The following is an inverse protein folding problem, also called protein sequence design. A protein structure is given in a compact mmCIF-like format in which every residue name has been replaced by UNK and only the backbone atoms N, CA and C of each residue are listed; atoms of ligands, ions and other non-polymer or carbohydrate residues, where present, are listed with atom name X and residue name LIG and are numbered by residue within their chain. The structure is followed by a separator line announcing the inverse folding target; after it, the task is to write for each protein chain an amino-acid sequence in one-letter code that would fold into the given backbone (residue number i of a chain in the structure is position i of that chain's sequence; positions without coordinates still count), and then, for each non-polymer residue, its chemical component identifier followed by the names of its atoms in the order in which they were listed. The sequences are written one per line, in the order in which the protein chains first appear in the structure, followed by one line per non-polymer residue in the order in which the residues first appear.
data_IF_160291955164
#
_entry.id   IF_160291955164
#
_cell.length_a   1.000
_cell.length_b   1.000
_cell.length_c   1.000
_cell.angle_alpha   90.00
_cell.angle_beta   90.00
_cell.angle_gamma   90.00
#
_symmetry.space_group_name_H-M   'P 1'
#
loop_
_entity.id
_entity.type
_entity.pdbx_description
1 polymer ?
#
# COMPACT_ATOMS: atom_id res chain seq x y z
N UNK A 1 4.50 18.12 30.38
CA UNK A 1 4.40 17.73 28.85
C UNK A 1 3.59 17.75 28.04
N UNK A 2 3.13 18.50 26.89
CA UNK A 2 2.66 18.55 25.76
C UNK A 2 2.80 17.10 25.69
N UNK A 3 1.33 16.74 25.04
CA UNK A 3 0.89 15.11 24.59
C UNK A 3 0.68 15.47 22.77
N UNK A 4 1.84 14.32 22.58
CA UNK A 4 1.63 14.58 21.24
C UNK A 4 0.52 14.17 20.68
N UNK A 5 -0.28 15.35 19.83
CA UNK A 5 -1.20 15.26 18.90
C UNK A 5 -1.22 14.62 16.94
N UNK A 6 -1.98 14.59 16.60
CA UNK A 6 -2.33 14.17 15.11
C UNK A 6 -2.88 15.49 14.90
N UNK A 7 -2.14 16.86 13.88
CA UNK A 7 -3.07 17.52 13.21
C UNK A 7 -3.13 16.78 11.93
N UNK A 8 -4.62 17.32 11.31
CA UNK A 8 -4.56 16.99 9.94
C UNK A 8 -5.62 18.15 9.64
N UNK A 9 -4.44 18.56 8.31
CA UNK A 9 -5.66 19.58 7.22
C UNK A 9 -5.75 18.79 6.36
N UNK A 10 -7.21 19.35 5.69
CA UNK A 10 -7.36 18.91 4.42
C UNK A 10 -7.65 20.06 3.37
N UNK A 11 -7.29 19.79 2.27
CA UNK A 11 -7.53 21.22 1.48
C UNK A 11 -8.15 20.35 -0.04
N UNK A 12 -9.31 21.26 -0.66
CA UNK A 12 -10.16 20.88 -1.94
C UNK A 12 -9.14 21.09 -2.65
N UNK A 13 -9.24 20.02 -4.04
CA UNK A 13 -8.65 20.45 -4.88
C UNK A 13 -9.41 20.68 -5.60
N UNK A 14 -8.71 21.97 -6.77
CA UNK A 14 -9.30 22.84 -8.00
C UNK A 14 -10.06 23.61 -7.49
N UNK A 15 -10.35 24.55 -6.06
CA UNK A 15 -11.86 24.99 -5.25
C UNK A 15 -11.87 26.21 -6.56
N UNK A 16 -10.94 27.23 -7.30
CA UNK A 16 -10.60 28.03 -7.78
C UNK A 16 -11.37 27.98 -9.25
N UNK A 17 -11.93 26.79 -9.46
CA UNK A 17 -12.73 26.61 -10.64
C UNK A 17 -14.48 26.19 -10.30
N UNK A 18 -14.65 26.03 -8.93
CA UNK A 18 -16.01 26.02 -8.51
C UNK A 18 -17.05 27.26 -8.80
N UNK A 19 -17.99 27.18 -9.55
CA UNK A 19 -18.94 28.17 -9.51
C UNK A 19 -19.36 28.50 -8.75
N UNK A 20 -19.56 27.61 -7.62
CA UNK A 20 -20.83 28.65 -6.22
C UNK A 20 -20.20 28.08 -5.45
N UNK A 21 -19.25 28.85 -4.51
CA UNK A 21 -18.36 28.55 -3.81
C UNK A 21 -18.84 28.66 -2.29
N UNK A 22 -20.26 29.31 -2.48
CA UNK A 22 -20.65 30.09 -1.08
C UNK A 22 -21.59 28.35 -0.74
N UNK A 23 -21.97 27.69 -2.09
CA UNK A 23 -22.62 26.40 -1.50
C UNK A 23 -21.59 25.43 -1.20
N UNK A 24 -20.59 25.56 -1.99
CA UNK A 24 -19.72 24.11 -0.96
C UNK A 24 -18.80 24.22 -0.02
N UNK A 25 -18.58 25.92 0.79
CA UNK A 25 -18.68 26.01 1.75
C UNK A 25 -19.34 25.74 2.69
N UNK A 26 -20.24 25.99 2.56
CA UNK A 26 -21.73 25.64 3.49
C UNK A 26 -22.07 23.90 3.84
N UNK A 27 -21.72 23.35 2.14
CA UNK A 27 -21.68 21.47 2.46
C UNK A 27 -20.43 20.90 3.45
N UNK A 28 -19.45 21.74 3.40
CA UNK A 28 -17.95 21.87 4.04
C UNK A 28 -18.69 21.71 5.49
N UNK A 29 -19.06 23.12 6.07
CA UNK A 29 -19.05 23.72 7.30
C UNK A 29 -20.10 22.56 7.12
N UNK A 30 -21.42 21.88 6.85
CA UNK A 30 -22.38 20.64 7.43
C UNK A 30 -21.57 19.43 8.04
N UNK A 31 -20.55 19.13 6.52
CA UNK A 31 -19.83 18.12 6.67
C UNK A 31 -19.03 17.83 7.82
N UNK A 32 -18.48 19.30 8.45
CA UNK A 32 -17.21 18.79 9.16
C UNK A 32 -17.79 19.19 10.86
N UNK A 33 -19.24 19.33 10.75
CA UNK A 33 -20.43 19.68 12.11
C UNK A 33 -20.62 18.04 12.26
N UNK A 34 -20.66 17.01 11.58
CA UNK A 34 -21.14 15.77 10.90
C UNK A 34 -19.94 15.19 12.04
N UNK A 35 -18.46 15.20 11.20
CA UNK A 35 -16.91 14.73 11.44
C UNK A 35 -17.06 14.86 13.16
N UNK A 36 -17.00 16.16 13.62
CA UNK A 36 -17.05 16.60 14.82
C UNK A 36 -18.09 15.71 15.86
N UNK A 37 -19.20 15.42 15.43
CA UNK A 37 -20.60 15.05 16.12
C UNK A 37 -19.77 13.35 16.26
N UNK A 38 -19.64 12.80 15.38
CA UNK A 38 -19.43 11.16 14.82
C UNK A 38 -18.13 11.21 15.74
N UNK A 39 -17.26 11.61 15.29
CA UNK A 39 -15.74 11.30 16.22
C UNK A 39 -15.46 12.05 17.54
N UNK A 40 -16.09 13.00 18.24
CA UNK A 40 -16.21 13.24 19.51
C UNK A 40 -15.03 12.73 20.43
N UNK A 41 -14.87 11.56 20.61
CA UNK A 41 -14.24 11.07 21.55
C UNK A 41 -12.36 11.18 21.27
N UNK A 42 -12.18 11.10 19.82
CA UNK A 42 -11.26 11.19 19.14
C UNK A 42 -10.22 12.41 18.64
N UNK A 43 -11.21 13.16 18.68
CA UNK A 43 -11.30 14.71 18.98
C UNK A 43 -10.67 15.38 19.73
N UNK A 44 -9.57 16.18 19.99
CA UNK A 44 -8.81 17.02 20.77
C UNK A 44 -8.92 18.43 20.40
N UNK A 45 -8.96 18.78 19.12
CA UNK A 45 -9.54 19.98 18.86
C UNK A 45 -10.53 20.01 17.29
N UNK A 46 -11.63 20.40 17.37
CA UNK A 46 -12.69 19.79 16.29
C UNK A 46 -12.31 20.54 14.74
N UNK A 47 -12.39 19.77 14.06
CA UNK A 47 -12.29 20.36 12.98
C UNK A 47 -13.07 21.22 12.28
N UNK A 48 -11.92 22.32 11.63
CA UNK A 48 -13.16 24.13 11.51
C UNK A 48 -12.28 24.40 10.12
N UNK A 49 -13.24 25.13 9.50
CA UNK A 49 -12.34 26.08 8.23
C UNK A 49 -11.51 26.95 8.43
N UNK A 50 -10.66 27.80 7.58
CA UNK A 50 -9.31 28.59 8.19
C UNK A 50 -9.50 29.37 7.20
N UNK A 51 -8.90 28.77 6.11
CA UNK A 51 -8.88 30.22 4.84
C UNK A 51 -9.40 29.66 3.51
N UNK A 52 -10.59 29.80 2.70
CA UNK A 52 -11.22 29.34 1.83
C UNK A 52 -11.48 27.87 2.12
N UNK A 53 -11.13 26.75 1.33
CA UNK A 53 -11.47 26.02 0.97
C UNK A 53 -10.22 24.97 1.74
N UNK A 54 -9.59 25.25 2.87
CA UNK A 54 -8.53 24.79 3.77
C UNK A 54 -9.27 24.36 4.80
N UNK A 55 -9.03 23.40 5.61
CA UNK A 55 -9.67 22.77 7.34
C UNK A 55 -9.18 22.18 8.15
N UNK A 56 -8.92 22.53 9.21
CA UNK A 56 -7.91 21.23 10.08
C UNK A 56 -8.74 21.02 11.20
N UNK A 57 -8.44 20.16 11.99
CA UNK A 57 -8.67 19.58 13.36
C UNK A 57 -7.52 18.55 13.67
N UNK A 58 -7.87 18.33 15.63
CA UNK A 58 -6.41 17.40 15.69
C UNK A 58 -7.00 16.00 16.83
N UNK A 59 -6.70 15.11 16.20
CA UNK A 59 -6.97 14.06 16.70
C UNK A 59 -5.97 13.33 18.20
N UNK A 60 -6.57 12.95 18.75
CA UNK A 60 -5.88 12.66 20.21
C UNK A 60 -5.38 11.28 19.78
N UNK A 61 -5.02 10.52 19.00
CA UNK A 61 -4.65 9.40 18.70
C UNK A 61 -4.68 9.10 16.96
N UNK A 62 -4.17 8.04 16.64
CA UNK A 62 -4.06 7.75 14.87
C UNK A 62 -5.09 6.88 14.73
N UNK A 63 -6.06 6.31 15.31
CA UNK A 63 -6.86 4.84 14.71
C UNK A 63 -7.72 6.08 13.86
N UNK A 64 -8.25 6.73 14.20
CA UNK A 64 -9.35 7.23 12.92
C UNK A 64 -8.97 8.07 12.21
N UNK A 65 -7.85 8.19 11.49
CA UNK A 65 -7.45 8.66 10.59
C UNK A 65 -7.97 7.86 9.16
N UNK A 66 -7.59 6.94 8.96
CA UNK A 66 -8.03 6.55 7.95
C UNK A 66 -10.06 6.68 7.88
N UNK A 67 -10.66 6.47 8.76
CA UNK A 67 -12.37 6.27 8.72
C UNK A 67 -12.60 8.15 8.53
N UNK A 68 -12.07 8.52 9.65
CA UNK A 68 -12.07 10.27 9.37
C UNK A 68 -11.75 10.86 7.72
N UNK A 69 -10.66 9.84 6.76
CA UNK A 69 -10.49 10.74 5.49
C UNK A 69 -11.51 10.01 4.66
N UNK A 70 -11.90 8.81 4.86
CA UNK A 70 -12.63 8.06 3.76
C UNK A 70 -13.85 8.83 4.04
N UNK A 71 -14.84 9.26 5.65
CA UNK A 71 -15.57 9.91 5.51
C UNK A 71 -16.02 11.32 5.01
N UNK A 72 -14.82 11.92 4.87
CA UNK A 72 -14.49 13.13 4.41
C UNK A 72 -14.95 13.14 2.68
N UNK A 73 -13.84 11.51 1.84
CA UNK A 73 -14.14 11.15 1.04
C UNK A 73 -15.39 10.99 0.29
N UNK A 74 -16.43 10.43 1.08
CA UNK A 74 -17.46 9.61 1.01
C UNK A 74 -18.74 10.48 0.72
N UNK A 75 -18.58 11.61 1.73
CA UNK A 75 -20.13 12.31 1.92
C UNK A 75 -20.21 13.55 1.02
N UNK A 76 -18.57 13.90 0.85
CA UNK A 76 -17.69 14.86 0.02
C UNK A 76 -18.07 15.00 -1.43
N UNK A 77 -18.85 13.72 -2.14
CA UNK A 77 -18.84 12.87 -3.32
C UNK A 77 -18.07 14.65 -4.97
N UNK A 78 -18.25 15.33 -4.59
CA UNK A 78 -18.58 16.68 -5.97
C UNK A 78 -17.22 17.16 -5.97
N UNK A 79 -16.30 16.84 -4.82
CA UNK A 79 -14.65 17.23 -4.69
C UNK A 79 -13.90 16.40 -4.29
N UNK A 80 -12.62 16.58 -4.63
CA UNK A 80 -10.97 15.38 -3.99
C UNK A 80 -11.01 16.46 -3.36
N UNK A 81 -10.05 15.85 -2.26
CA UNK A 81 -9.26 16.02 -0.93
C UNK A 81 -8.14 16.15 -1.32
N UNK A 82 -6.96 16.72 -0.57
CA UNK A 82 -6.02 16.01 -0.22
C UNK A 82 -5.38 16.81 1.23
N UNK A 83 -4.49 15.73 1.96
CA UNK A 83 -4.37 15.36 3.26
C UNK A 83 -3.21 15.74 3.90
N UNK A 84 -2.84 16.94 4.56
CA UNK A 84 -1.56 17.04 5.40
C UNK A 84 -1.39 16.67 6.82
N UNK A 85 -1.03 15.26 7.22
CA UNK A 85 -0.70 15.19 8.19
C UNK A 85 0.22 15.29 9.44
N UNK A 86 0.20 16.14 10.63
CA UNK A 86 1.28 16.09 11.44
C UNK A 86 1.23 15.09 12.59
N UNK A 87 2.13 14.81 13.06
CA UNK A 87 2.29 14.50 14.45
C UNK A 87 3.16 15.45 15.03
N UNK A 88 3.11 15.31 16.25
CA UNK A 88 3.97 16.42 17.30
C UNK A 88 3.09 17.02 18.35
N UNK A 89 3.87 18.21 18.78
CA UNK A 89 3.37 19.18 20.13
C UNK A 89 2.28 19.55 19.50
N UNK A 90 1.07 20.26 20.16
CA UNK A 90 -0.05 21.02 19.58
C UNK A 90 -0.48 21.95 20.84
N UNK A 91 -0.58 23.17 20.86
CA UNK A 91 -1.08 23.92 22.10
C UNK A 91 -1.88 25.06 20.99
N UNK A 92 -3.16 25.09 21.99
CA UNK A 92 -4.46 26.02 21.66
C UNK A 92 -4.08 26.59 21.32
N UNK A 93 -4.54 27.01 19.85
CA UNK A 93 -4.36 28.73 19.18
C UNK A 93 -3.09 27.77 17.70
N UNK A 94 -3.65 26.74 17.06
CA UNK A 94 -3.03 26.37 15.81
C UNK A 94 -1.28 26.60 15.40
N UNK A 95 -0.50 26.51 17.10
CA UNK A 95 0.78 26.27 16.98
C UNK A 95 1.16 24.91 17.76
N UNK A 96 2.86 25.09 17.37
CA UNK A 96 3.00 23.78 17.93
C UNK A 96 3.51 22.61 16.49
N UNK A 97 4.64 21.52 17.04
CA UNK A 97 5.55 20.89 16.13
C UNK A 97 4.36 19.91 15.22
N UNK A 98 3.34 19.73 15.83
CA UNK A 98 2.26 19.26 14.86
C UNK A 98 1.54 19.44 13.85
N UNK A 99 1.08 20.93 14.36
CA UNK A 99 0.49 21.82 13.20
C UNK A 99 1.88 22.59 11.92
N UNK A 100 2.84 22.71 12.30
CA UNK A 100 4.12 23.06 11.30
C UNK A 100 4.23 21.82 10.37
N UNK A 101 4.12 20.92 11.27
CA UNK A 101 4.47 19.51 10.11
C UNK A 101 3.13 19.19 9.45
N UNK A 102 1.76 18.97 9.88
CA UNK A 102 0.85 18.81 9.04
C UNK A 102 0.80 20.44 7.76
N UNK A 103 1.31 21.45 8.15
CA UNK A 103 1.55 22.52 7.21
C UNK A 103 2.67 22.43 5.89
N UNK A 104 3.65 21.26 6.48
CA UNK A 104 4.72 20.83 5.73
C UNK A 104 4.03 19.72 4.89
N UNK A 105 3.55 19.20 5.39
CA UNK A 105 2.75 17.64 4.78
C UNK A 105 2.01 18.44 4.15
N UNK A 106 1.09 18.92 3.86
CA UNK A 106 -0.06 18.93 2.82
C UNK A 106 0.73 19.68 1.63
N UNK A 107 1.55 20.91 1.99
CA UNK A 107 2.42 21.49 0.92
C UNK A 107 3.39 20.42 0.08
N UNK A 108 4.13 19.86 0.89
CA UNK A 108 4.70 18.51 -0.09
C UNK A 108 3.86 17.50 -0.97
N UNK A 109 2.25 17.64 -0.46
CA UNK A 109 1.38 16.58 -1.00
C UNK A 109 0.82 17.55 -2.20
N UNK A 110 0.54 18.76 -2.08
CA UNK A 110 0.39 19.71 -3.58
C UNK A 110 1.11 19.57 -4.08
N UNK A 111 2.78 19.73 -4.03
CA UNK A 111 3.85 20.13 -5.08
C UNK A 111 4.09 18.53 -5.60
N UNK A 112 3.56 17.01 -5.14
CA UNK A 112 4.27 15.97 -5.99
C UNK A 112 2.62 15.69 -6.41
N UNK A 113 1.80 16.14 -6.34
CA UNK A 113 0.07 16.21 -6.43
C UNK A 113 0.21 14.23 -6.21
N UNK A 114 0.22 14.39 -4.64
CA UNK A 114 -0.34 12.96 -4.28
C UNK A 114 -1.62 13.38 -3.34
N UNK A 115 -2.04 12.19 -2.66
CA UNK A 115 -3.22 12.02 -1.62
C UNK A 115 -3.48 13.10 -0.37
N UNK A 116 -2.35 12.02 0.37
CA UNK A 116 -2.03 12.09 1.50
C UNK A 116 -0.27 12.13 1.80
N UNK A 117 -0.22 12.82 2.71
CA UNK A 117 1.12 12.81 3.55
C UNK A 117 1.26 12.81 4.92
N UNK A 118 1.81 12.50 5.55
CA UNK A 118 2.50 12.17 6.85
C UNK A 118 3.71 12.72 7.25
N UNK A 119 3.98 13.77 8.29
CA UNK A 119 5.49 14.00 8.76
C UNK A 119 4.88 14.00 10.12
N UNK A 120 6.07 13.39 11.04
CA UNK A 120 6.58 13.75 12.17
C UNK A 120 8.26 13.80 12.29
N UNK A 121 7.91 14.51 14.14
CA UNK A 121 9.04 14.82 14.21
C UNK A 121 10.07 13.40 14.71
N UNK A 122 9.28 12.61 15.11
CA UNK A 122 10.02 11.48 15.46
C UNK A 122 10.58 10.20 14.30
N UNK A 123 12.05 10.65 14.08
CA UNK A 123 12.55 9.24 12.98
C UNK A 123 12.33 7.81 13.67
N UNK A 124 11.12 7.13 13.67
CA UNK A 124 10.13 5.73 13.89
C UNK A 124 9.93 5.13 13.32
N UNK A 125 10.55 3.92 12.37
CA UNK A 125 10.21 2.92 11.12
C UNK A 125 8.36 3.04 11.17
N UNK A 126 7.55 3.02 12.36
CA UNK A 126 6.28 2.92 13.24
C UNK A 126 5.89 4.05 12.12
N UNK A 127 6.36 5.54 11.90
CA UNK A 127 5.49 6.13 11.33
C UNK A 127 5.77 6.26 9.78
N UNK A 128 7.34 5.56 9.29
CA UNK A 128 7.31 5.62 7.80
C UNK A 128 6.36 4.07 7.38
N UNK A 129 6.03 3.17 8.06
CA UNK A 129 5.29 2.25 7.91
C UNK A 129 3.94 2.26 7.84
N UNK A 130 3.39 3.72 8.19
CA UNK A 130 1.81 4.45 8.78
C UNK A 130 1.73 5.29 7.26
N UNK A 131 3.02 6.12 6.90
CA UNK A 131 2.90 7.10 5.79
C UNK A 131 2.73 6.09 4.52
N UNK A 132 3.56 5.28 4.33
CA UNK A 132 3.32 4.38 3.22
C UNK A 132 2.08 3.50 3.14
N UNK A 133 0.97 3.02 4.40
CA UNK A 133 0.01 2.44 4.28
C UNK A 133 -0.97 3.62 3.66
N UNK A 134 -1.03 5.03 4.37
CA UNK A 134 -1.94 5.76 4.05
C UNK A 134 -1.70 6.35 2.27
N UNK A 135 -0.30 6.49 1.95
CA UNK A 135 0.32 6.92 0.50
C UNK A 135 -0.80 5.45 -0.60
N UNK A 136 -0.47 4.17 -0.13
CA UNK A 136 -1.01 3.57 -0.75
C UNK A 136 -2.44 2.63 -0.83
N UNK A 137 -2.96 2.93 0.42
CA UNK A 137 -4.08 2.90 0.81
C UNK A 137 -4.98 3.87 -0.47
N UNK A 138 -4.95 5.25 0.27
CA UNK A 138 -5.45 6.09 -0.72
C UNK A 138 -5.18 6.66 -2.44
N UNK A 139 -4.27 5.92 -2.27
CA UNK A 139 -3.84 5.63 -4.03
C UNK A 139 -4.67 4.60 -4.92
N UNK A 140 -4.97 3.59 -4.18
CA UNK A 140 -6.02 2.70 -4.29
C UNK A 140 -7.56 2.99 -4.39
N UNK A 141 -7.86 3.94 -3.08
CA UNK A 141 -9.31 3.72 -2.73
C UNK A 141 -9.95 5.13 -3.76
N UNK A 142 -8.90 6.34 -3.89
CA UNK A 142 -9.06 7.11 -4.30
C UNK A 142 -9.74 6.87 -6.05
N UNK A 143 -9.20 5.81 -6.68
CA UNK A 143 -9.70 5.26 -8.38
C UNK A 143 -10.62 4.67 -8.38
N UNK A 144 -11.92 4.81 -7.09
CA UNK A 144 -12.84 4.01 -6.82
C UNK A 144 -14.11 5.03 -7.22
N UNK A 145 -14.97 4.04 -7.60
CA UNK A 145 -16.15 5.07 -8.03
C UNK A 145 -17.17 4.88 -6.27
N UNK A 146 -17.85 6.27 -6.42
CA UNK A 146 -18.35 6.19 -5.15
C UNK A 146 -19.24 5.41 -4.14
N UNK A 147 -20.05 4.39 -5.14
CA UNK A 147 -20.28 3.16 -4.55
C UNK A 147 -19.40 2.24 -3.97
N UNK A 148 -18.33 2.16 -4.74
CA UNK A 148 -17.42 1.15 -4.25
C UNK A 148 -16.47 1.58 -2.99
N UNK A 149 -16.25 3.00 -3.12
CA UNK A 149 -15.58 3.46 -1.29
C UNK A 149 -16.66 3.59 -0.48
N UNK A 150 -17.64 3.53 -0.44
CA UNK A 150 -18.76 3.54 0.27
C UNK A 150 -19.30 2.24 0.92
N UNK A 151 -18.96 0.97 -0.08
CA UNK A 151 -18.65 -0.55 0.81
C UNK A 151 -17.47 -0.59 1.15
N UNK A 152 -16.71 -0.25 1.01
CA UNK A 152 -15.37 -0.48 1.13
C UNK A 152 -15.52 0.39 2.96
N UNK A 153 -15.71 1.75 3.10
CA UNK A 153 -16.25 1.98 4.11
C UNK A 153 -17.01 1.30 5.12
N UNK A 154 -17.99 1.36 5.01
CA UNK A 154 -19.01 0.65 5.78
C UNK A 154 -18.24 -0.99 5.73
N UNK A 155 -18.04 -1.66 5.41
CA UNK A 155 -17.24 -3.22 5.88
C UNK A 155 -16.49 -2.92 6.43
N UNK A 156 -15.58 -1.95 6.33
CA UNK A 156 -14.47 -1.68 7.48
C UNK A 156 -15.32 -1.07 9.37
N UNK A 157 -16.33 -0.39 9.01
CA UNK A 157 -16.95 -0.54 10.19
C UNK A 157 -17.87 -1.97 10.81
N UNK A 158 -17.88 -2.75 10.16
CA UNK A 158 -17.91 -4.01 10.56
C UNK A 158 -19.83 -3.97 9.94
N UNK A 159 -20.77 -3.59 8.91
CA UNK A 159 -21.52 -3.76 8.32
C UNK A 159 -21.41 -4.63 7.16
N UNK A 160 -22.49 -5.61 7.27
CA UNK A 160 -22.54 -6.88 6.32
C UNK A 160 -23.19 -6.17 5.36
N UNK A 161 -22.97 -6.88 4.00
CA UNK A 161 -23.21 -6.32 2.59
C UNK A 161 -24.64 -6.38 2.22
N UNK A 162 -25.61 -7.68 3.11
CA UNK A 162 -27.04 -7.01 3.04
C UNK A 162 -27.50 -5.43 3.64
N UNK A 163 -27.05 -5.27 5.07
CA UNK A 163 -26.90 -3.78 5.06
C UNK A 163 -26.63 -2.85 4.29
N UNK A 164 -25.33 -2.83 3.76
CA UNK A 164 -24.73 -1.93 3.03
C UNK A 164 -25.73 -2.06 1.30
N UNK A 165 -26.33 -2.92 1.13
CA UNK A 165 -27.39 -3.28 -0.01
C UNK A 165 -28.52 -2.30 0.29
N UNK A 166 -28.63 -2.37 1.51
CA UNK A 166 -29.92 -1.51 1.95
C UNK A 166 -29.67 -0.31 1.80
N UNK A 167 -28.70 0.36 2.05
CA UNK A 167 -28.76 1.56 2.25
C UNK A 167 -28.08 2.69 1.06
N UNK A 168 -27.77 1.55 0.07
CA UNK A 168 -27.55 1.90 -1.49
C UNK A 168 -28.71 1.85 -2.06
N UNK A 169 -30.28 1.74 -1.46
CA UNK A 169 -31.14 0.79 -2.46
C UNK A 169 -30.75 0.04 -3.28
N UNK A 170 -30.27 -1.09 -3.03
CA UNK A 170 -29.64 -2.01 -4.12
C UNK A 170 -29.87 -3.13 -3.76
N UNK A 171 -29.09 -4.47 -4.54
CA UNK A 171 -29.03 -5.75 -4.10
C UNK A 171 -27.93 -6.34 -3.49
N UNK A 172 -27.70 -7.74 -2.60
CA UNK A 172 -26.38 -7.98 -2.12
C UNK A 172 -25.80 -8.11 -3.56
N UNK A 173 -26.55 -9.08 -4.36
CA UNK A 173 -25.46 -9.42 -5.15
C UNK A 173 -25.18 -8.22 -6.60
N UNK A 174 -25.24 -6.79 -6.22
CA UNK A 174 -24.84 -5.82 -7.43
C UNK A 174 -23.55 -5.45 -6.43
N UNK A 175 -23.65 -5.29 -4.79
CA UNK A 175 -22.73 -5.15 -3.83
C UNK A 175 -21.61 -5.83 -4.02
N UNK A 176 -21.92 -7.38 -4.21
CA UNK A 176 -20.85 -8.16 -4.08
C UNK A 176 -19.92 -8.19 -5.34
N UNK A 177 -20.88 -8.28 -6.42
CA UNK A 177 -20.45 -7.67 -7.95
C UNK A 177 -19.92 -6.42 -8.25
N UNK A 178 -19.75 -5.29 -7.48
CA UNK A 178 -19.07 -4.00 -7.39
C UNK A 178 -17.68 -4.28 -6.89
N UNK A 179 -17.38 -5.31 -5.96
CA UNK A 179 -16.16 -5.96 -5.65
C UNK A 179 -15.09 -6.99 -5.83
N UNK A 180 -16.14 -7.28 -6.92
CA UNK A 180 -15.30 -8.63 -8.18
C UNK A 180 -14.46 -8.60 -8.27
N UNK A 181 -13.69 -7.40 -8.12
CA UNK A 181 -12.20 -6.78 -8.99
C UNK A 181 -11.30 -5.83 -8.17
N UNK A 182 -11.96 -5.81 -6.91
CA UNK A 182 -11.10 -5.04 -5.72
C UNK A 182 -10.86 -5.95 -5.09
N UNK A 183 -9.83 -6.01 -4.57
CA UNK A 183 -8.78 -6.58 -3.42
C UNK A 183 -9.62 -6.14 -1.58
N UNK A 184 -11.05 -6.15 -1.83
CA UNK A 184 -11.42 -5.18 -0.52
C UNK A 184 -11.35 -6.16 0.71
N UNK A 185 -10.98 -7.53 0.89
CA UNK A 185 -10.45 -7.80 2.12
C UNK A 185 -8.94 -7.45 2.73
N UNK A 186 -7.93 -7.06 1.72
CA UNK A 186 -6.68 -6.59 1.73
C UNK A 186 -7.01 -5.00 2.42
N UNK A 187 -7.93 -4.18 1.67
CA UNK A 187 -8.51 -3.09 2.61
C UNK A 187 -9.13 -2.76 3.92
N UNK A 188 -9.93 -3.48 3.53
CA UNK A 188 -10.51 -3.99 5.65
C UNK A 188 -9.50 -4.13 6.06
N UNK A 189 -8.37 -5.07 6.20
CA UNK A 189 -7.06 -5.89 6.96
C UNK A 189 -6.46 -4.61 7.18
N UNK A 190 -6.19 -3.29 6.31
CA UNK A 190 -5.24 -2.53 6.02
C UNK A 190 -6.01 -1.38 7.28
N UNK A 191 -6.85 -1.07 7.21
CA UNK A 191 -7.94 -0.66 8.33
C UNK A 191 -7.60 -0.75 9.66
N UNK A 192 -8.09 -2.07 9.49
CA UNK A 192 -8.16 -3.06 10.92
C UNK A 192 -6.54 -2.72 11.65
N UNK A 193 -5.92 -3.72 10.57
CA UNK A 193 -4.31 -3.26 11.19
C UNK A 193 -3.65 -1.55 11.27
N UNK A 194 -4.03 -0.80 10.63
CA UNK A 194 -3.72 0.60 11.07
C UNK A 194 -4.38 1.21 12.20
N UNK A 195 -5.59 0.63 12.72
CA UNK A 195 -6.05 0.62 14.48
C UNK A 195 -5.49 0.13 15.42
N UNK A 196 -4.51 -1.40 15.01
CA UNK A 196 -3.65 -1.85 15.46
C UNK A 196 -2.50 -1.51 16.33
N UNK A 197 -1.78 -1.11 15.21
CA UNK A 197 -0.91 -0.58 14.67
C UNK A 197 -0.39 1.03 15.49
N UNK A 198 -1.11 1.68 15.76
CA UNK A 198 -1.42 3.41 16.26
C UNK A 198 -2.08 2.63 17.33
N UNK A 199 -2.34 1.69 18.24
CA UNK A 199 -2.94 1.78 19.46
C UNK A 199 -1.82 0.92 20.52
N UNK A 200 -0.93 0.44 19.86
CA UNK A 200 0.22 0.07 20.60
C UNK A 200 1.48 0.59 20.28
N UNK A 201 2.09 1.31 21.24
CA UNK A 201 3.63 1.85 21.00
C UNK A 201 4.79 0.68 21.88
N UNK A 202 4.93 -0.42 20.77
CA UNK A 202 5.88 -1.21 20.75
C UNK A 202 6.41 -0.64 19.20
N UNK A 203 8.09 -0.81 19.58
CA UNK A 203 9.18 -1.15 19.09
C UNK A 203 8.94 -1.84 18.07
N UNK A 204 9.31 -1.43 16.52
CA UNK A 204 8.60 -2.50 16.22
C UNK A 204 10.22 -3.06 15.55
N UNK A 205 10.66 -4.39 15.06
CA UNK A 205 11.94 -4.29 14.34
C UNK A 205 11.62 -6.00 13.69
N UNK A 206 11.83 -5.25 12.01
CA UNK A 206 12.59 -6.64 11.15
C UNK A 206 13.64 -6.80 11.33
N UNK A 207 13.99 -8.14 11.00
CA UNK A 207 15.56 -8.96 11.14
C UNK A 207 15.40 -9.95 10.02
N UNK A 208 15.22 -9.27 8.79
CA UNK A 208 16.03 -9.99 7.53
C UNK A 208 17.53 -10.18 7.29
N UNK A 209 18.02 -10.01 8.25
CA UNK A 209 19.89 -9.83 8.12
C UNK A 209 20.20 -11.09 8.84
N UNK A 210 20.90 -11.73 7.86
CA UNK A 210 22.23 -12.88 8.03
C UNK A 210 20.93 -14.20 7.93
N UNK A 211 19.98 -13.92 7.79
CA UNK A 211 18.82 -15.39 7.52
C UNK A 211 18.53 -15.38 5.84
N UNK A 212 18.25 -16.58 5.04
CA UNK A 212 17.86 -16.64 4.03
C UNK A 212 16.47 -16.14 3.75
N UNK A 213 16.23 -15.73 2.51
CA UNK A 213 14.34 -15.43 2.41
C UNK A 213 14.44 -16.33 0.94
N UNK A 214 13.17 -17.02 1.63
CA UNK A 214 12.50 -18.23 0.74
C UNK A 214 11.40 -17.47 0.35
N UNK A 215 10.66 -18.00 -0.98
CA UNK A 215 9.76 -17.58 -1.83
C UNK A 215 8.82 -18.82 -2.36
N UNK A 216 7.61 -18.95 -2.01
CA UNK A 216 6.70 -20.11 -2.28
C UNK A 216 6.05 -19.13 -3.29
N UNK A 217 5.32 -18.94 -4.61
CA UNK A 217 4.50 -18.54 -5.14
C UNK A 217 3.75 -19.43 -5.88
N UNK A 218 2.31 -19.30 -6.06
CA UNK A 218 1.03 -19.76 -6.50
C UNK A 218 -0.21 -19.50 -6.92
N UNK A 219 0.23 -20.29 -8.25
CA UNK A 219 -1.00 -19.25 -9.23
C UNK A 219 -2.13 -20.72 -9.34
N UNK A 220 -3.78 -20.19 -9.75
CA UNK A 220 -4.76 -21.12 -9.99
C UNK A 220 -4.36 -22.39 -11.32
N UNK A 221 -4.76 -23.21 -11.24
CA UNK A 221 -4.48 -24.53 -11.77
C UNK A 221 -5.63 -24.04 -13.22
N UNK A 222 -6.69 -23.26 -13.27
CA UNK A 222 -7.59 -23.05 -13.65
C UNK A 222 -7.06 -22.21 -15.19
N UNK A 223 -5.90 -21.43 -15.06
CA UNK A 223 -5.34 -20.57 -16.04
C UNK A 223 -4.68 -21.36 -16.72
N UNK A 224 -4.36 -22.83 -16.72
CA UNK A 224 -3.48 -23.63 -18.18
C UNK A 224 -2.41 -22.94 -18.58
N UNK A 225 -1.48 -22.18 -17.94
CA UNK A 225 -0.59 -21.41 -18.66
C UNK A 225 0.96 -22.25 -18.14
N UNK A 226 0.87 -23.18 -17.68
CA UNK A 226 2.17 -23.90 -17.47
C UNK A 226 3.83 -23.20 -18.07
N UNK A 227 3.63 -23.57 -19.23
CA UNK A 227 4.70 -23.30 -20.04
C UNK A 227 4.96 -21.66 -19.93
N UNK A 228 3.84 -20.47 -20.37
CA UNK A 228 3.84 -19.08 -19.60
C UNK A 228 4.54 -18.91 -18.94
N UNK A 229 4.32 -19.56 -17.73
CA UNK A 229 4.70 -19.01 -16.46
C UNK A 229 6.31 -19.63 -16.26
N UNK A 230 6.79 -20.75 -17.32
CA UNK A 230 8.26 -21.21 -17.12
C UNK A 230 8.94 -20.41 -17.84
N UNK A 231 8.69 -19.96 -19.10
CA UNK A 231 9.02 -18.83 -19.78
C UNK A 231 9.57 -17.82 -18.65
N UNK A 232 8.29 -17.25 -17.93
CA UNK A 232 8.28 -15.69 -17.26
C UNK A 232 9.60 -16.00 -16.31
N UNK A 233 9.28 -16.96 -15.68
CA UNK A 233 9.99 -17.57 -14.23
C UNK A 233 11.58 -17.55 -15.06
N UNK A 234 12.10 -18.34 -16.09
CA UNK A 234 13.29 -18.14 -16.42
C UNK A 234 13.55 -16.83 -16.80
N UNK A 235 12.94 -16.02 -17.29
CA UNK A 235 13.27 -14.64 -17.88
C UNK A 235 13.96 -13.81 -16.23
N UNK A 236 12.71 -13.66 -15.45
CA UNK A 236 13.17 -13.46 -14.04
C UNK A 236 14.20 -13.96 -13.31
N UNK A 237 14.50 -14.98 -13.64
CA UNK A 237 16.01 -15.79 -13.26
C UNK A 237 17.13 -14.96 -13.95
N UNK A 238 17.03 -14.91 -15.20
CA UNK A 238 18.46 -13.96 -15.44
C UNK A 238 18.54 -12.76 -15.40
N UNK A 239 16.69 -11.93 -15.33
CA UNK A 239 16.88 -10.01 -14.77
C UNK A 239 17.67 -9.97 -13.43
N UNK A 240 17.33 -10.90 -12.86
CA UNK A 240 17.10 -10.48 -10.99
C UNK A 240 18.23 -11.82 -10.59
N UNK A 241 19.30 -12.29 -11.49
CA UNK A 241 20.46 -12.95 -11.01
C UNK A 241 21.27 -12.82 -9.91
N UNK A 242 21.44 -11.35 -9.73
CA UNK A 242 21.83 -10.61 -8.36
C UNK A 242 21.15 -11.30 -7.33
N UNK A 243 19.88 -11.01 -7.11
CA UNK A 243 19.35 -11.41 -6.01
C UNK A 243 19.02 -12.86 -5.80
N UNK A 244 18.90 -13.49 -6.41
CA UNK A 244 18.30 -15.06 -6.74
C UNK A 244 19.47 -16.00 -6.67
N UNK A 245 19.32 -16.63 -5.39
CA UNK A 245 20.65 -17.99 -4.80
C UNK A 245 20.15 -19.24 -5.51
N UNK A 246 18.60 -19.24 -5.59
CA UNK A 246 18.77 -20.58 -6.15
C UNK A 246 17.39 -20.51 -7.24
N UNK A 247 17.84 -20.55 -7.88
CA UNK A 247 16.63 -20.39 -9.22
C UNK A 247 15.25 -20.21 -8.76
N UNK A 248 14.12 -19.91 -9.41
CA UNK A 248 12.63 -19.61 -9.67
C UNK A 248 12.73 -21.48 -10.73
N UNK A 249 11.74 -22.16 -9.99
CA UNK A 249 11.27 -23.36 -10.09
C UNK A 249 10.12 -23.84 -9.88
N UNK A 250 9.45 -24.38 -10.67
CA UNK A 250 8.03 -24.98 -10.66
C UNK A 250 8.31 -26.20 -9.10
N UNK A 251 7.22 -26.35 -8.69
CA UNK A 251 7.19 -27.51 -7.54
C UNK A 251 6.04 -28.58 -7.77
N UNK A 252 5.81 -29.61 -7.61
CA UNK A 252 5.05 -31.11 -7.32
C UNK A 252 3.86 -29.98 -5.90
N UNK A 253 2.87 -30.31 -5.54
CA UNK A 253 2.20 -29.38 -4.68
C UNK A 253 2.16 -30.26 -3.46
N UNK A 254 1.77 -29.32 -2.24
CA UNK A 254 1.74 -30.31 -0.86
C UNK A 254 -0.30 -30.12 -1.36
N UNK A 255 -0.40 -31.71 -0.39
CA UNK A 255 -1.46 -32.10 -0.52
C UNK A 255 -3.13 -30.63 -0.17
N UNK A 256 -2.39 -30.11 0.43
CA UNK A 256 -3.14 -28.74 0.55
C UNK A 256 -3.77 -27.58 -0.70
N UNK A 257 -3.19 -27.41 -1.36
CA UNK A 257 -3.05 -26.68 -2.12
C UNK A 257 -3.74 -27.51 -3.85
N UNK A 258 -4.39 -28.34 -3.81
CA UNK A 258 -4.97 -28.97 -4.60
C UNK A 258 -5.55 -28.36 -6.15
N UNK A 259 -6.04 -26.84 -5.61
CA UNK A 259 -5.98 -26.03 -7.16
C UNK A 259 -5.37 -24.87 -7.75
N UNK A 260 -4.18 -25.18 -7.03
CA UNK A 260 -2.84 -24.08 -7.76
C UNK A 260 -1.84 -24.87 -8.15
N UNK A 261 -1.11 -24.12 -9.17
CA UNK A 261 0.61 -24.46 -9.40
C UNK A 261 1.15 -23.57 -8.54
N UNK A 262 2.32 -24.48 -8.37
CA UNK A 262 3.46 -23.70 -7.43
C UNK A 262 4.91 -23.36 -8.21
N UNK A 263 5.62 -22.41 -7.28
CA UNK A 263 7.17 -22.34 -7.84
C UNK A 263 7.84 -21.83 -6.18
N UNK A 264 9.08 -22.40 -6.48
CA UNK A 264 9.89 -21.38 -5.28
C UNK A 264 11.23 -21.07 -5.73
N UNK A 265 11.46 -20.31 -5.06
CA UNK A 265 13.10 -19.53 -5.11
C UNK A 265 13.75 -19.53 -3.44
N UNK A 266 15.22 -19.42 -3.71
CA UNK A 266 15.70 -18.73 -2.54
C UNK A 266 16.51 -17.64 -3.04
N UNK A 267 16.48 -16.63 -2.26
CA UNK A 267 17.40 -15.44 -2.44
C UNK A 267 18.36 -15.30 -1.47
N UNK A 268 19.59 -14.66 -1.89
CA UNK A 268 20.89 -14.67 -1.66
C UNK A 268 20.72 -14.16 -0.03
N UNK A 269 21.41 -14.38 0.79
CA UNK A 269 21.35 -14.06 2.34
C UNK A 269 21.66 -12.45 2.61
N UNK A 270 22.58 -11.86 1.57
CA UNK A 270 22.45 -10.64 1.68
C UNK A 270 21.44 -9.99 0.33
N UNK A 271 20.55 -9.15 0.53
CA UNK A 271 20.27 -8.56 0.01
C UNK A 271 20.64 -6.99 -0.30
N UNK A 272 21.23 -7.52 -1.90
CA UNK A 272 22.45 -6.16 -1.81
C UNK A 272 21.61 -4.87 -2.46
N UNK A 273 20.26 -4.75 -2.95
CA UNK A 273 19.16 -4.05 -3.40
C UNK A 273 17.89 -4.34 -3.07
N UNK A 274 17.32 -3.68 -2.16
CA UNK A 274 16.01 -3.95 -1.75
C UNK A 274 15.15 -2.88 -3.21
N UNK A 275 15.31 -2.29 -3.76
CA UNK A 275 14.40 -1.96 -4.93
C UNK A 275 14.04 -2.66 -5.74
N UNK A 276 15.34 -3.07 -6.26
CA UNK A 276 15.32 -4.38 -7.27
C UNK A 276 14.42 -5.46 -6.85
N UNK A 277 14.38 -5.98 -5.20
CA UNK A 277 13.71 -6.78 -4.73
C UNK A 277 12.57 -6.64 -4.86
N UNK A 278 11.50 -5.23 -4.65
CA UNK A 278 10.27 -4.79 -4.99
C UNK A 278 9.71 -5.11 -6.58
N UNK A 279 11.09 -4.70 -7.63
CA UNK A 279 10.67 -4.46 -8.94
C UNK A 279 10.50 -6.27 -9.14
N UNK A 280 11.12 -7.05 -8.67
CA UNK A 280 11.04 -8.76 -8.84
C UNK A 280 9.47 -8.96 -8.85
N UNK A 281 8.81 -8.44 -7.32
CA UNK A 281 7.97 -8.75 -7.00
C UNK A 281 6.67 -8.25 -7.68
N UNK A 282 6.93 -7.14 -8.11
CA UNK A 282 6.11 -6.13 -8.65
C UNK A 282 5.97 -7.29 -10.58
N UNK A 283 6.97 -7.40 -10.96
CA UNK A 283 6.83 -8.31 -12.37
C UNK A 283 6.39 -9.33 -11.84
N UNK A 284 6.67 -10.50 -11.46
CA UNK A 284 5.94 -11.69 -10.76
C UNK A 284 4.51 -11.32 -10.55
N UNK A 285 3.85 -10.20 -9.90
CA UNK A 285 2.56 -9.86 -9.86
C UNK A 285 2.08 -9.60 -10.98
N UNK A 286 2.79 -9.00 -11.61
CA UNK A 286 1.75 -8.21 -13.42
C UNK A 286 1.75 -9.08 -14.07
N UNK A 287 2.79 -10.14 -14.20
CA UNK A 287 3.36 -11.59 -15.25
C UNK A 287 2.26 -12.79 -14.56
N UNK A 288 1.69 -12.67 -13.89
CA UNK A 288 1.39 -14.08 -13.36
C UNK A 288 -0.15 -13.50 -12.44
N UNK A 289 -1.23 -13.93 -13.32
CA UNK A 289 -2.35 -13.32 -12.48
C UNK A 289 -2.64 -14.54 -11.51
N UNK A 290 -3.57 -14.03 -10.81
CA UNK A 290 -4.07 -14.40 -9.28
C UNK A 290 -3.11 -14.81 -8.85
N UNK A 291 -1.80 -14.33 -8.64
CA UNK A 291 -0.91 -14.76 -7.52
C UNK A 291 -0.64 -14.54 -6.44
N UNK A 292 -0.54 -15.57 -5.97
CA UNK A 292 -0.45 -15.52 -4.22
C UNK A 292 1.30 -16.00 -3.88
N UNK A 293 1.70 -15.54 -2.91
CA UNK A 293 3.09 -15.32 -2.27
C UNK A 293 2.94 -15.31 -0.64
N UNK A 294 4.33 -16.01 -0.67
CA UNK A 294 4.74 -16.15 1.04
C UNK A 294 5.40 -16.26 0.97
N UNK A 295 6.81 -15.33 1.72
CA UNK A 295 7.53 -15.15 1.89
C UNK A 295 8.58 -15.50 3.23
N UNK A 296 9.65 -16.34 3.78
CA UNK A 296 9.82 -16.54 4.58
C UNK A 296 11.25 -16.27 5.27
N UNK A 297 11.75 -15.77 6.27
CA UNK A 297 13.05 -15.73 6.40
C UNK A 297 13.44 -16.58 7.84
N UNK A 298 14.66 -17.44 7.10
CA UNK A 298 15.03 -18.37 7.75
C UNK A 298 16.81 -18.91 7.23
N UNK A 299 16.69 -20.13 8.16
CA UNK A 299 18.30 -20.33 7.81
C UNK A 299 17.56 -21.88 7.08
N UNK A 300 18.50 -22.63 6.38
CA UNK A 300 18.46 -23.64 5.26
C UNK A 300 18.69 -24.44 5.56
N UNK A 301 18.82 -25.76 5.63
CA UNK A 301 18.79 -27.01 6.78
C UNK A 301 19.61 -27.80 5.72
N UNK A 302 19.33 -28.37 4.40
CA UNK A 302 19.96 -28.78 3.60
C UNK A 302 20.94 -27.67 2.78
N UNK A 303 22.09 -28.59 1.74
CA UNK A 303 22.50 -28.17 0.61
C UNK A 303 21.77 -27.12 0.18
N UNK A 304 22.29 -26.18 -0.28
CA UNK A 304 21.66 -24.79 -1.45
C UNK A 304 22.25 -25.28 -2.40
N UNK A 305 21.12 -25.50 -3.37
CA UNK A 305 21.86 -25.76 -4.47
C UNK A 305 21.13 -24.73 -5.75
N UNK A 306 21.53 -24.68 -6.91
CA UNK A 306 21.29 -23.75 -8.27
C UNK A 306 19.87 -23.94 -8.21
N UNK A 307 19.09 -24.71 -8.13
CA UNK A 307 17.36 -24.56 -8.20
C UNK A 307 16.95 -24.92 -6.85
N UNK A 308 15.92 -24.30 -6.48
CA UNK A 308 15.27 -24.58 -5.33
C UNK A 308 14.93 -25.94 -4.46
N UNK A 309 14.61 -26.95 -5.95
CA UNK A 309 13.93 -28.15 -5.37
C UNK A 309 14.86 -28.76 -4.78
N UNK A 310 14.06 -28.95 -3.67
CA UNK A 310 14.74 -30.19 -2.75
C UNK A 310 15.12 -29.71 -1.63
N UNK A 311 15.17 -28.41 -1.75
CA UNK A 311 15.87 -27.71 -0.23
C UNK A 311 14.51 -27.50 0.98
N UNK A 312 15.51 -27.82 1.88
CA UNK A 312 14.49 -27.68 3.26
C UNK A 312 14.73 -26.54 4.43
N UNK A 313 13.88 -26.26 5.36
CA UNK A 313 14.80 -25.52 6.42
C UNK A 313 13.64 -24.65 6.65
N UNK A 314 13.75 -23.54 8.30
CA UNK A 314 12.94 -22.66 8.28
C UNK A 314 12.72 -21.63 7.19
N UNK A 315 13.34 -21.47 6.33
CA UNK A 315 12.52 -20.25 5.78
C UNK A 315 11.81 -20.78 4.87
N UNK A 316 12.04 -22.16 4.33
CA UNK A 316 10.43 -22.72 3.31
C UNK A 316 8.98 -22.70 4.03
N UNK A 317 9.42 -23.58 5.69
CA UNK A 317 8.70 -23.48 6.26
C UNK A 317 7.41 -22.21 6.69
N UNK A 318 8.26 -21.32 7.06
CA UNK A 318 7.57 -20.06 7.38
C UNK A 318 7.08 -18.90 5.61
N UNK A 319 7.69 -19.33 4.56
CA UNK A 319 7.10 -19.07 3.30
C UNK A 319 6.09 -19.78 3.12
N UNK A 320 5.91 -21.11 3.62
CA UNK A 320 4.92 -21.81 3.23
C UNK A 320 3.32 -21.59 4.19
N UNK A 321 3.99 -21.03 5.79
CA UNK A 321 2.96 -20.62 5.97
C UNK A 321 2.01 -19.35 5.76
N UNK A 322 3.00 -18.26 5.58
CA UNK A 322 2.61 -17.32 4.79
C UNK A 322 1.89 -17.37 3.53
N UNK A 323 2.12 -18.05 2.86
CA UNK A 323 1.48 -17.96 1.30
C UNK A 323 -0.02 -18.62 1.74
N UNK A 324 0.20 -19.96 3.04
CA UNK A 324 -1.26 -20.25 3.95
C UNK A 324 -2.39 -19.07 4.23
N UNK A 325 -1.48 -17.96 5.25
CA UNK A 325 -2.01 -16.65 5.26
C UNK A 325 -2.64 -15.84 4.24
N UNK A 326 -2.50 -15.98 3.19
CA UNK A 326 -2.36 -15.51 1.61
C UNK A 326 -3.78 -16.17 1.47
N UNK A 327 -3.56 -17.31 0.89
CA UNK A 327 -5.34 -17.21 0.87
C UNK A 327 -6.48 -17.35 1.80
N UNK A 328 -6.05 -17.59 3.29
CA UNK A 328 -6.87 -16.98 3.90
C UNK A 328 -7.42 -15.72 4.50
N UNK A 329 -6.44 -15.08 4.33
CA UNK A 329 -6.53 -13.26 5.11
C UNK A 329 -6.96 -12.20 3.04
N UNK A 330 -6.92 -13.17 2.59
CA UNK A 330 -7.26 -13.07 0.64
C UNK A 330 -5.98 -11.19 0.32
N UNK A 331 -4.58 -11.81 1.28
CA UNK A 331 -3.58 -11.08 0.82
C UNK A 331 -2.50 -11.35 0.05
N UNK A 332 -2.71 -10.65 -1.60
CA UNK A 332 -1.68 -11.65 -2.47
C UNK A 332 0.07 -11.48 -1.97
N UNK A 333 0.07 -11.31 -0.86
CA UNK A 333 1.94 -11.36 -0.36
C UNK A 333 1.78 -11.64 1.37
N UNK A 334 2.26 -12.66 1.97
CA UNK A 334 2.99 -12.44 3.06
C UNK A 334 4.11 -12.72 3.53
N UNK A 335 4.93 -12.41 4.57
CA UNK A 335 5.99 -12.27 4.84
C UNK A 335 5.79 -12.83 6.78
N UNK A 336 6.86 -14.07 7.00
CA UNK A 336 7.09 -14.30 8.10
C UNK A 336 8.38 -14.41 8.56
N UNK A 337 8.68 -13.82 9.10
CA UNK A 337 10.25 -13.44 9.56
C UNK A 337 10.65 -13.97 10.80
N UNK A 338 9.79 -12.92 11.58
CA UNK A 338 10.03 -13.21 13.44
C UNK A 338 8.62 -13.09 13.69
N UNK A 339 7.65 -13.11 13.46
CA UNK A 339 5.91 -13.39 13.83
C UNK A 339 5.68 -12.05 14.35
N UNK A 340 5.77 -11.25 14.27
CA UNK A 340 5.54 -10.01 15.08
C UNK A 340 5.07 -9.24 13.82
N UNK A 341 4.83 -7.35 14.96
CA UNK A 341 3.88 -7.06 14.32
C UNK A 341 4.54 -6.12 13.05
N UNK A 342 5.65 -6.22 12.77
CA UNK A 342 6.68 -5.78 11.52
C UNK A 342 6.30 -6.86 10.20
N UNK A 343 6.56 -8.01 10.28
CA UNK A 343 5.92 -8.68 9.48
C UNK A 343 4.68 -8.77 9.21
N UNK A 344 3.73 -7.95 10.00
CA UNK A 344 2.10 -7.97 9.32
C UNK A 344 1.97 -6.29 8.56
N UNK A 345 2.98 -5.55 9.30
CA UNK A 345 2.96 -3.77 8.34
C UNK A 345 3.23 -4.55 6.82
N UNK A 346 4.57 -5.31 6.95
CA UNK A 346 5.38 -5.45 5.63
C UNK A 346 4.19 -6.03 4.45
N UNK A 347 3.55 -7.29 5.32
CA UNK A 347 2.82 -8.05 4.14
C UNK A 347 1.50 -7.01 3.84
N UNK A 348 1.04 -6.01 4.93
CA UNK A 348 0.20 -5.64 4.16
C UNK A 348 0.58 -3.96 2.98
N UNK A 349 1.76 -3.55 3.12
CA UNK A 349 2.42 -2.63 2.68
C UNK A 349 2.77 -3.22 1.30
N UNK A 350 3.36 -4.50 1.34
CA UNK A 350 3.49 -4.97 -0.26
C UNK A 350 2.51 -5.08 -0.74
N UNK A 351 1.46 -6.37 0.04
CA UNK A 351 0.30 -6.29 -0.73
C UNK A 351 -0.74 -5.54 -1.51
N UNK A 352 -0.78 -4.26 -0.38
CA UNK A 352 -0.95 -2.88 -1.13
C UNK A 352 -0.38 -2.15 -2.73
N UNK A 353 1.24 -2.63 -2.63
CA UNK A 353 1.99 -1.69 -3.84
C UNK A 353 1.71 -3.06 -4.48
N UNK A 354 1.35 -4.18 -4.41
CA UNK A 354 0.91 -4.86 -5.66
C UNK A 354 -0.61 -4.65 -6.25
N UNK A 355 -1.16 -4.58 -5.26
CA UNK A 355 -2.76 -4.09 -6.04
C UNK A 355 -2.83 -2.65 -6.23
N UNK A 356 -1.94 -1.71 -5.70
CA UNK A 356 -1.72 -0.31 -6.87
C UNK A 356 -0.98 -0.55 -8.28
N UNK A 357 -0.40 -1.48 -8.42
CA UNK A 357 0.49 -2.00 -9.71
C UNK A 357 -0.35 -2.33 -10.66
N UNK A 358 -1.70 -3.26 -9.97
CA UNK A 358 -2.16 -4.21 -10.59
C UNK A 358 -3.47 -3.80 -12.04
N UNK A 359 -3.83 -2.48 -12.01
CA UNK A 359 -4.66 -2.45 -13.04
C UNK A 359 -3.31 -1.34 -14.13
N UNK A 360 -2.37 -1.07 -14.08
CA UNK A 360 -1.48 -0.78 -15.51
C UNK A 360 -1.43 -1.22 -16.34
N UNK A 361 -1.50 -0.98 -17.27
CA UNK A 361 -1.19 -1.57 -18.95
C UNK A 361 -0.18 -1.73 -19.15
N UNK A 362 0.06 -2.62 -20.10
CA UNK A 362 1.36 -2.92 -20.82
C UNK A 362 2.12 -1.41 -21.07
N UNK A 363 1.23 -0.65 -21.78
CA UNK A 363 2.15 0.70 -22.28
C UNK A 363 2.44 1.79 -20.93
N UNK A 364 1.56 1.96 -19.87
CA UNK A 364 1.88 2.38 -18.32
C UNK A 364 3.47 1.25 -17.82
N UNK A 365 3.15 0.10 -17.57
CA UNK A 365 4.06 -0.67 -17.46
C UNK A 365 5.70 -0.42 -18.16
N UNK A 366 5.22 -0.40 -19.35
CA UNK A 366 6.51 0.13 -20.19
C UNK A 366 7.27 1.32 -20.14
N UNK A 367 6.46 2.22 -19.70
CA UNK A 367 7.05 3.59 -19.78
C UNK A 367 7.86 3.44 -17.95
N UNK A 368 6.87 2.77 -16.89
CA UNK A 368 7.79 2.86 -15.61
C UNK A 368 9.21 2.28 -16.04
N UNK A 369 8.58 0.94 -16.18
CA UNK A 369 10.47 0.06 -16.43
C UNK A 369 11.53 1.10 -17.22
N UNK A 370 10.74 1.80 -18.25
CA UNK A 370 12.08 2.51 -18.74
C UNK A 370 12.78 3.81 -18.24
N UNK A 371 11.63 4.05 -17.31
CA UNK A 371 12.08 5.17 -16.46
C UNK A 371 12.75 4.68 -15.07
N UNK A 372 12.44 3.67 -14.27
CA UNK A 372 13.45 3.06 -14.08
C UNK A 372 14.90 2.66 -13.81
N UNK A 373 15.45 2.81 -15.23
CA UNK A 373 16.59 2.15 -15.78
C UNK A 373 16.73 3.88 -16.37
N UNK A 374 16.12 4.88 -15.90
CA UNK A 374 17.01 6.25 -15.98
C UNK A 374 16.74 7.10 -17.54
N UNK A 375 15.80 6.38 -18.44
CA UNK A 375 15.57 7.10 -19.83
C UNK A 375 14.69 8.08 -19.18
N UNK A 376 14.80 9.17 -20.26
CA UNK A 376 14.28 10.80 -20.35
C UNK A 376 13.05 10.26 -20.78
N UNK A 377 11.86 11.18 -20.65
CA UNK A 377 10.75 11.05 -21.53
C UNK A 377 10.62 11.03 -23.14
N UNK A 378 12.12 11.66 -23.51
CA UNK A 378 12.07 11.54 -25.08
C UNK A 378 12.86 10.33 -25.39
N UNK A 379 13.58 9.63 -25.09
CA UNK A 379 14.20 8.23 -25.11
C UNK A 379 12.84 7.07 -24.62
N UNK A 380 11.98 7.24 -23.88
CA UNK A 380 11.41 6.63 -23.85
C UNK A 380 10.26 7.05 -25.11
N UNK A 381 9.49 7.91 -25.06
CA UNK A 381 8.58 7.84 -26.62
C UNK A 381 9.31 7.39 -27.55
N UNK A 382 10.54 7.52 -27.82
CA UNK A 382 10.99 6.67 -28.96
C UNK A 382 11.15 5.29 -28.97
N UNK A 383 11.44 4.61 -27.90
CA UNK A 383 11.87 3.58 -27.45
C UNK A 383 10.25 2.97 -27.97
N UNK A 384 9.41 3.46 -27.01
CA UNK A 384 7.89 2.88 -27.18
C UNK A 384 6.93 3.12 -28.68
N UNK A 385 7.59 3.77 -29.87
CA UNK A 385 7.27 4.08 -30.92
C UNK A 385 5.69 4.87 -30.99
N UNK A 386 5.46 5.78 -30.21
CA UNK A 386 4.45 6.55 -29.32
C UNK A 386 3.93 7.37 -30.97
N UNK A 387 2.83 7.47 -30.92
CA UNK A 387 2.82 8.64 -31.68
C UNK A 387 2.52 10.22 -31.41
N UNK A 388 2.35 10.84 -32.05
CA UNK A 388 2.87 12.85 -31.42
C UNK A 388 1.81 13.08 -30.12
N UNK A 389 0.67 12.67 -30.23
CA UNK A 389 -0.70 12.40 -29.89
C UNK A 389 -0.65 11.59 -27.98
N UNK A 390 0.55 10.85 -28.38
CA UNK A 390 0.70 10.13 -27.14
C UNK A 390 2.04 10.64 -26.13
N UNK A 391 1.02 11.23 -24.90
CA UNK A 391 2.97 11.30 -24.21
C UNK A 391 2.81 10.54 -23.17
N UNK A 392 4.70 10.22 -22.97
CA UNK A 392 5.01 9.68 -21.92
C UNK A 392 4.26 9.98 -20.11
N UNK A 393 4.38 11.48 -20.40
CA UNK A 393 3.93 11.63 -19.55
C UNK A 393 2.53 11.56 -18.62
N UNK A 394 1.52 11.22 -19.61
CA UNK A 394 0.14 10.59 -19.77
C UNK A 394 -0.05 9.23 -18.74
N UNK A 395 1.14 8.61 -19.71
CA UNK A 395 1.29 7.04 -19.12
C UNK A 395 1.76 7.02 -17.62
N UNK A 396 2.96 7.51 -17.32
CA UNK A 396 3.69 7.69 -16.20
C UNK A 396 2.73 8.30 -15.05
N UNK A 397 1.93 8.88 -15.34
CA UNK A 397 0.90 10.10 -14.64
C UNK A 397 -0.11 9.28 -13.81
N UNK A 398 -1.17 8.29 -15.24
CA UNK A 398 -1.92 7.52 -14.89
C UNK A 398 -1.35 6.12 -14.41
N UNK A 399 -0.22 5.64 -14.56
CA UNK A 399 0.85 4.94 -13.60
C UNK A 399 1.03 5.05 -11.92
N UNK A 400 0.61 6.26 -11.94
CA UNK A 400 1.30 6.82 -10.73
C UNK A 400 2.13 7.10 -10.32
N UNK A 401 3.34 7.03 -11.44
CA UNK A 401 5.04 7.27 -11.09
C UNK A 401 5.80 7.98 -9.97
N UNK A 402 5.10 9.08 -9.94
CA UNK A 402 5.80 9.74 -8.61
C UNK A 402 5.64 9.00 -7.11
N UNK A 403 4.36 8.52 -7.32
CA UNK A 403 3.88 8.34 -5.76
C UNK A 403 4.68 6.89 -5.37
N UNK A 404 4.41 5.82 -7.37
CA UNK A 404 5.52 4.49 -7.34
C UNK A 404 6.75 4.77 -6.25
N UNK A 405 7.12 5.90 -7.36
CA UNK A 405 8.80 6.16 -6.87
C UNK A 405 8.74 6.60 -5.73
N UNK A 406 8.41 6.90 -4.81
CA UNK A 406 8.13 7.33 -3.63
C UNK A 406 8.03 6.57 -2.49
N UNK A 407 7.23 5.72 -3.14
CA UNK A 407 7.08 4.04 -1.90
C UNK A 407 8.04 2.96 -2.29
N UNK A 408 8.79 2.84 -3.06
CA UNK A 408 9.19 2.07 -3.45
C UNK A 408 10.57 2.30 -2.65
N UNK A 409 11.06 3.74 -2.94
CA UNK A 409 12.40 4.58 -2.61
C UNK A 409 12.31 4.16 -0.68
N UNK A 410 10.78 4.52 -0.28
CA UNK A 410 10.78 4.64 1.36
C UNK A 410 10.71 3.46 1.57
N UNK A 411 10.33 2.21 1.21
CA UNK A 411 9.88 0.86 1.41
C UNK A 411 11.49 0.21 1.60
N UNK A 412 12.01 0.38 0.30
CA UNK A 412 13.79 -0.07 0.05
C UNK A 412 14.30 0.67 1.26
N UNK A 413 14.44 1.78 2.01
CA UNK A 413 14.84 2.21 2.93
C UNK A 413 14.44 1.76 4.14
N UNK A 414 13.58 1.17 4.52
CA UNK A 414 12.63 0.80 5.30
C UNK A 414 13.02 -0.68 5.71
N UNK A 415 13.28 -1.51 4.43
CA UNK A 415 13.92 -2.94 4.45
C UNK A 415 15.21 -2.94 4.71
N UNK A 416 16.11 -1.68 4.30
CA UNK A 416 17.34 -1.89 4.81
C UNK A 416 17.63 -1.29 6.06
N UNK A 417 16.99 -0.40 6.42
CA UNK A 417 17.18 0.46 8.03
C UNK A 417 17.48 -0.38 8.69
N UNK A 418 15.92 -1.44 8.83
CA UNK A 418 15.96 -2.44 9.54
C UNK A 418 16.72 -3.46 9.96
N UNK A 419 17.65 -3.94 8.73
CA UNK A 419 19.00 -4.50 9.23
C UNK A 419 20.36 -3.44 9.52
N UNK A 420 20.06 -2.57 10.05
CA UNK A 420 21.02 -1.69 10.61
C UNK A 420 21.20 -1.84 11.73
N UNK A 421 21.01 -3.19 13.09
CA UNK A 421 20.90 -2.62 14.28
C UNK A 421 22.24 -3.43 14.78
N UNK A 422 23.06 -3.78 14.37
CA UNK A 422 24.18 -4.29 14.98
C UNK A 422 25.66 -3.26 14.64
N UNK A 423 26.19 -2.51 15.41
CA UNK A 423 27.47 -1.73 15.44
C UNK A 423 27.00 -1.36 16.83
N UNK A 424 27.77 -1.48 17.98
CA UNK A 424 28.49 -1.51 19.11
C UNK A 424 29.02 -2.60 19.94
#
# INVERSE_FOLDING_TARGET
MSKDSIVVIGDIIKSKKINNRKSVQNKLTELLTKLNDEYQKDIESPFKITLGDEFYGVLNNFSPVIDILQFLEIEFKEIDFRFGIGQGEYNDNSQGTGYENALKAIKYVKDNKFSVHLISDKANNNFQMINLILHLYFSIFNKFTFNQKYIIYNLSKGKKQKEIAADLNSSQSSVSQSLTNINWKLLVRSVDFFKELTGKRKKIEINLKGEHLALIGAYPRKLNEGNKIENTLTKLNEEYNNLIRSKFVLTTLSEEAKDYFEFQALFKKEISDYQKLLYLFVDLYYEINELYVGLGSGDISTEIKDQALGMDGPAFYKAREALKKSFTEGMSLNLIANENLADTSISIILSLLLEFVKKWTSQQKKAVNYRIIGLSQNEIKEKMGLSARSTIGGHLQRAGWKEYEYIVKKLSELLAENTTLMKY
#
